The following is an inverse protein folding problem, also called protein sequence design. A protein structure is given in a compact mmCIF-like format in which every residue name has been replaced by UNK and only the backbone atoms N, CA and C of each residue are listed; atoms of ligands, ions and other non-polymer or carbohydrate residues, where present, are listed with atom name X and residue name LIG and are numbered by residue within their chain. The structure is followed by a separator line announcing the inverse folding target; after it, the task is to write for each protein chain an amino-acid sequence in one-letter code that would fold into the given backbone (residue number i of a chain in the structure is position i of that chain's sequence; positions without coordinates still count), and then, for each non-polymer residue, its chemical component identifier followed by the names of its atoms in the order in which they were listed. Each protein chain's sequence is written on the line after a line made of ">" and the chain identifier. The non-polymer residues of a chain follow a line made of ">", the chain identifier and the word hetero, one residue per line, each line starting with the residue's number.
data_IF_768556162196
#
_entry.id   IF_768556162196
#
_cell.length_a   1.000
_cell.length_b   1.000
_cell.length_c   1.000
_cell.angle_alpha   90.00
_cell.angle_beta   90.00
_cell.angle_gamma   90.00
#
_symmetry.space_group_name_H-M   'P 1'
#
loop_
_entity.id
_entity.type
_entity.pdbx_description
1 polymer ?
#
# COMPACT_ATOMS: atom_id res chain seq x y z
N UNK A 1 7.18 -21.01 -7.65
CA UNK A 1 6.02 -20.12 -8.27
C UNK A 1 5.10 -19.53 -7.30
N UNK A 2 4.63 -20.73 -6.14
CA UNK A 2 4.08 -20.13 -5.04
C UNK A 2 3.97 -18.55 -4.35
N UNK A 3 5.55 -18.60 -4.45
CA UNK A 3 5.97 -16.85 -3.71
C UNK A 3 5.39 -15.77 -4.51
N UNK A 4 5.49 -15.75 -5.72
CA UNK A 4 4.75 -14.74 -6.55
C UNK A 4 3.60 -14.68 -6.63
N UNK A 5 2.74 -15.53 -6.18
CA UNK A 5 0.68 -15.82 -5.64
C UNK A 5 0.98 -14.57 -4.53
N UNK A 6 1.50 -15.80 -3.47
CA UNK A 6 1.71 -14.80 -1.90
C UNK A 6 1.62 -13.43 -2.15
N UNK A 7 2.99 -12.93 -2.80
CA UNK A 7 3.62 -11.41 -2.93
C UNK A 7 2.48 -10.61 -3.29
N UNK A 8 2.11 -10.76 -4.70
CA UNK A 8 1.18 -10.30 -5.27
C UNK A 8 -0.15 -10.07 -4.78
N UNK A 9 -0.68 -11.23 -3.75
CA UNK A 9 -1.99 -11.45 -3.29
C UNK A 9 -1.71 -10.19 -1.67
N UNK A 10 -0.48 -10.35 -0.90
CA UNK A 10 0.08 -9.33 0.20
C UNK A 10 0.00 -8.05 -0.46
N UNK A 11 0.84 -7.47 -1.80
CA UNK A 11 0.74 -6.51 -2.57
C UNK A 11 -0.95 -6.01 -2.85
N UNK A 12 -1.72 -6.96 -3.36
CA UNK A 12 -3.27 -5.97 -3.75
C UNK A 12 -4.14 -5.95 -2.48
N UNK A 13 -3.42 -6.94 -1.20
CA UNK A 13 -4.53 -6.57 0.08
C UNK A 13 -4.03 -5.05 0.75
N UNK A 14 -2.46 -5.35 0.64
CA UNK A 14 -2.31 -3.70 1.09
C UNK A 14 -2.60 -2.80 0.12
N UNK A 15 -2.33 -2.97 -0.72
CA UNK A 15 -2.85 -1.78 -1.67
C UNK A 15 -4.13 -1.53 -1.82
N UNK A 16 -5.24 -2.47 -1.17
CA UNK A 16 -6.63 -1.99 -0.94
C UNK A 16 -7.01 -1.59 0.80
N UNK A 17 -6.13 -1.87 1.66
CA UNK A 17 -5.99 -1.23 3.17
C UNK A 17 -5.25 -0.23 3.08
N UNK A 18 -4.20 0.06 2.71
CA UNK A 18 -3.43 1.04 3.42
C UNK A 18 -3.85 2.62 3.06
N UNK A 19 -4.87 2.85 2.46
CA UNK A 19 -5.46 4.05 2.33
C UNK A 19 -5.97 4.29 4.10
N UNK A 20 -6.62 3.43 4.67
CA UNK A 20 -7.02 3.64 6.01
C UNK A 20 -6.03 4.37 7.22
N UNK A 21 -4.41 3.88 6.64
CA UNK A 21 -3.31 4.39 7.54
C UNK A 21 -2.85 5.63 7.72
N UNK A 22 -3.49 6.31 6.27
CA UNK A 22 -3.83 7.96 5.93
C UNK A 22 -3.92 8.96 6.92
N UNK A 23 -5.48 8.39 7.16
CA UNK A 23 -6.20 9.06 8.24
C UNK A 23 -5.70 9.46 9.36
N UNK A 24 -5.22 8.56 10.85
CA UNK A 24 -4.42 8.58 11.52
C UNK A 24 -3.10 9.70 11.05
N UNK A 25 -2.35 9.40 10.14
CA UNK A 25 -1.04 10.45 9.66
C UNK A 25 -1.62 11.81 9.38
N UNK A 26 -2.70 11.64 8.80
CA UNK A 26 -3.46 13.22 8.66
C UNK A 26 -4.07 13.95 9.68
N UNK A 27 -4.83 13.01 10.69
CA UNK A 27 -5.22 13.44 11.77
C UNK A 27 -3.98 14.19 12.72
N UNK A 28 -2.74 12.92 12.78
CA UNK A 28 -1.92 13.62 13.69
C UNK A 28 -1.38 15.02 13.63
N UNK A 29 -0.99 14.98 12.10
CA UNK A 29 -0.61 16.64 11.40
C UNK A 29 0.77 16.28 10.59
N UNK A 30 1.02 17.17 10.05
CA UNK A 30 2.86 16.96 9.22
C UNK A 30 3.48 18.54 9.98
N UNK A 31 4.02 18.13 10.99
CA UNK A 31 4.67 19.69 11.39
C UNK A 31 6.18 19.51 11.56
N UNK A 32 6.34 17.99 11.09
CA UNK A 32 7.91 17.82 10.82
C UNK A 32 9.00 17.18 9.71
N UNK A 33 10.00 17.34 9.35
CA UNK A 33 10.52 16.47 8.36
C UNK A 33 10.42 14.82 8.98
N UNK A 34 10.42 14.75 9.68
CA UNK A 34 10.12 13.31 10.21
C UNK A 34 8.54 12.77 10.11
N UNK A 35 7.82 13.83 10.04
CA UNK A 35 6.28 13.13 9.76
C UNK A 35 5.66 13.35 8.36
N UNK A 36 6.35 13.83 7.49
CA UNK A 36 6.26 14.28 5.80
C UNK A 36 7.15 13.42 5.14
N UNK A 37 8.42 12.15 5.82
CA UNK A 37 8.98 11.44 5.52
C UNK A 37 8.24 10.24 5.43
N UNK A 38 7.79 10.20 7.02
CA UNK A 38 6.41 8.90 6.96
C UNK A 38 5.64 8.98 6.37
N UNK A 39 5.06 10.25 5.80
CA UNK A 39 3.72 10.26 4.90
C UNK A 39 4.39 10.14 3.36
N UNK A 40 5.54 10.41 2.74
CA UNK A 40 5.96 10.18 1.83
C UNK A 40 6.34 8.60 1.82
N UNK A 41 7.15 7.82 2.65
CA UNK A 41 7.57 6.66 2.46
C UNK A 41 5.90 5.81 2.37
N UNK A 42 5.26 6.25 3.17
CA UNK A 42 3.96 5.41 3.29
C UNK A 42 3.53 5.21 1.96
N UNK A 43 2.73 6.60 1.31
CA UNK A 43 2.51 6.76 -0.11
C UNK A 43 3.46 6.14 -1.17
N UNK A 44 4.56 6.26 -1.21
CA UNK A 44 5.32 5.31 -2.48
C UNK A 44 5.17 3.88 -1.99
N UNK A 45 5.22 3.19 -0.51
CA UNK A 45 5.25 1.84 -0.39
C UNK A 45 3.31 1.48 -1.08
N UNK A 46 2.55 2.65 -0.69
CA UNK A 46 1.32 1.89 -1.32
C UNK A 46 1.08 2.06 -3.13
N UNK A 47 1.95 3.07 -3.46
CA UNK A 47 2.28 2.83 -4.96
C UNK A 47 2.86 1.50 -5.30
N UNK A 48 3.81 1.38 -4.81
CA UNK A 48 4.41 -0.02 -5.19
C UNK A 48 3.49 -1.32 -4.49
N UNK A 49 2.77 -1.32 -3.52
CA UNK A 49 1.86 -2.49 -3.51
C UNK A 49 0.51 -2.58 -4.74
N UNK A 50 0.34 -1.28 -5.30
CA UNK A 50 -0.50 -1.39 -6.56
C UNK A 50 0.19 -2.09 -7.56
N UNK A 51 1.59 -1.56 -8.08
CA UNK A 51 1.93 -1.89 -8.83
C UNK A 51 2.53 -3.41 -8.68
N UNK A 52 2.90 -3.98 -7.85
CA UNK A 52 2.90 -5.22 -7.62
C UNK A 52 1.86 -6.43 -7.58
N UNK A 53 0.64 -5.82 -6.82
CA UNK A 53 -0.86 -6.64 -6.78
C UNK A 53 -1.33 -6.35 -8.22
N UNK A 54 -1.00 -5.45 -9.20
CA UNK A 54 -1.85 -5.26 -10.30
C UNK A 54 -2.59 -6.64 -10.93
N UNK A 55 -1.32 -7.72 -11.38
CA UNK A 55 -1.78 -8.93 -11.53
C UNK A 55 -2.58 -9.70 -10.46
N UNK A 56 -2.55 -9.85 -9.30
CA UNK A 56 -3.33 -10.65 -8.80
C UNK A 56 -4.78 -10.91 -8.96
N UNK A 57 -4.35 -12.76 -9.64
CA UNK A 57 -5.47 -13.11 -10.33
C UNK A 57 -6.98 -13.51 -9.93
N UNK A 58 -6.91 -13.52 -8.46
CA UNK A 58 -8.11 -13.59 -7.36
C UNK A 58 -8.79 -12.22 -7.74
N UNK A 59 -8.40 -11.64 -8.17
CA UNK A 59 -9.51 -9.68 -8.56
C UNK A 59 -10.20 -10.03 -9.76
N UNK A 60 -9.51 -11.26 -10.90
CA UNK A 60 -10.26 -10.58 -12.25
C UNK A 60 -11.46 -11.61 -12.57
N UNK A 61 -12.28 -11.06 -12.69
CA UNK A 61 -13.68 -11.77 -12.57
C UNK A 61 -13.86 -12.04 -14.00
N UNK A 62 -13.65 -13.13 -14.46
CA UNK A 62 -13.72 -13.60 -16.06
C UNK A 62 -15.36 -13.22 -16.50
#
# INVERSE_FOLDING_TARGET
>A
MHLSHTVTAAAFWLGTLLPLVYLPVIVAGIDSVIHLSLFVGLVSIHALALVVGHDYSGSRSR
#
